data_IF_289658147071
#
_entry.id   IF_289658147071
#
_cell.length_a   1.000
_cell.length_b   1.000
_cell.length_c   1.000
_cell.angle_alpha   90.00
_cell.angle_beta   90.00
_cell.angle_gamma   90.00
#
_symmetry.space_group_name_H-M   'P 1'
#
loop_
_entity.id
_entity.type
_entity.pdbx_description
1 polymer ?
#
# COMPACT_ATOMS: atom_id res chain seq x y z
N UNK A 1 -32.74 -11.88 -18.86
CA UNK A 1 -33.84 -10.73 -18.76
C UNK A 1 -34.20 -10.57 -17.23
N UNK A 2 -34.22 -9.85 -16.48
CA UNK A 2 -34.25 -8.47 -16.50
C UNK A 2 -34.05 -7.47 -15.35
N UNK A 3 -33.41 -6.85 -14.99
CA UNK A 3 -33.42 -5.65 -14.31
C UNK A 3 -34.02 -5.27 -12.91
N UNK A 4 -32.93 -4.99 -12.25
CA UNK A 4 -32.49 -3.54 -11.49
C UNK A 4 -33.42 -2.97 -10.20
N UNK A 5 -33.52 -2.55 -9.27
CA UNK A 5 -33.30 -1.05 -8.83
C UNK A 5 -35.31 -1.29 -7.38
N UNK A 6 -34.07 -1.11 -6.10
CA UNK A 6 -34.92 -0.03 -5.22
C UNK A 6 -34.28 0.03 -4.08
N UNK A 7 -32.95 0.59 -3.42
CA UNK A 7 -32.49 1.72 -3.10
C UNK A 7 -33.61 2.56 -1.80
N UNK A 8 -33.25 2.70 -0.74
CA UNK A 8 -33.78 3.39 0.06
C UNK A 8 -34.53 2.93 1.38
N UNK A 9 -34.27 2.31 2.02
CA UNK A 9 -34.90 2.07 3.79
C UNK A 9 -34.01 1.56 4.93
N UNK A 10 -32.96 2.46 5.16
CA UNK A 10 -32.54 1.98 6.62
C UNK A 10 -31.44 3.19 7.07
N UNK A 11 -31.98 4.51 6.42
CA UNK A 11 -31.74 5.39 7.84
C UNK A 11 -32.44 6.18 8.61
N UNK A 12 -32.37 5.69 9.71
CA UNK A 12 -32.82 6.63 10.79
C UNK A 12 -33.04 5.97 12.51
N UNK A 13 -32.34 6.29 13.41
CA UNK A 13 -32.56 6.13 14.36
C UNK A 13 -31.27 5.28 15.06
N UNK A 14 -30.46 5.98 15.91
CA UNK A 14 -29.11 5.62 16.91
C UNK A 14 -28.83 7.16 17.01
N UNK A 15 -29.85 8.09 18.00
CA UNK A 15 -29.08 8.89 18.41
C UNK A 15 -28.43 8.14 19.48
N UNK A 16 -27.46 7.94 19.41
CA UNK A 16 -26.19 8.10 21.35
C UNK A 16 -25.03 9.27 20.93
N UNK A 17 -26.19 10.41 21.95
CA UNK A 17 -24.83 11.23 22.45
C UNK A 17 -23.60 10.62 23.19
N UNK A 18 -22.66 11.00 22.15
CA UNK A 18 -21.01 10.78 22.40
C UNK A 18 -20.90 12.17 22.88
N UNK A 19 -21.32 12.94 24.06
CA UNK A 19 -20.12 14.04 24.38
C UNK A 19 -19.13 13.03 25.25
N UNK A 20 -17.96 13.56 24.21
CA UNK A 20 -16.79 13.14 24.93
C UNK A 20 -15.19 14.65 23.68
N UNK A 21 -15.76 15.42 24.28
CA UNK A 21 -14.58 16.56 23.88
C UNK A 21 -13.46 16.30 24.27
N UNK A 22 -12.74 15.20 23.82
CA UNK A 22 -11.16 14.78 23.23
C UNK A 22 -10.86 16.14 22.30
N UNK A 23 -10.82 16.73 23.00
CA UNK A 23 -9.28 17.81 21.96
C UNK A 23 -8.35 16.90 21.12
N UNK A 24 -8.58 16.53 19.88
CA UNK A 24 -7.80 16.16 19.10
C UNK A 24 -6.98 16.93 18.33
N UNK A 25 -5.84 17.16 19.54
CA UNK A 25 -4.97 17.98 18.43
C UNK A 25 -4.36 17.76 17.09
N UNK A 26 -5.00 18.64 16.12
CA UNK A 26 -4.64 18.08 14.46
C UNK A 26 -3.08 17.77 14.01
N UNK A 27 -2.89 16.85 14.06
CA UNK A 27 -1.35 16.74 14.01
C UNK A 27 -1.32 16.98 12.16
N UNK A 28 -0.18 17.65 11.64
CA UNK A 28 -0.41 18.58 10.51
C UNK A 28 -0.48 16.78 9.66
N UNK A 29 -1.22 16.70 9.07
CA UNK A 29 -1.46 15.80 7.49
C UNK A 29 -0.17 16.15 6.86
N UNK A 30 1.11 14.94 6.52
CA UNK A 30 2.77 14.96 6.21
C UNK A 30 1.96 14.86 4.70
N UNK A 31 2.33 15.95 4.34
CA UNK A 31 1.57 15.59 2.71
C UNK A 31 3.08 14.87 2.35
N UNK A 32 2.93 12.99 1.91
CA UNK A 32 3.65 12.75 1.36
C UNK A 32 3.64 13.37 -0.29
N UNK A 33 4.72 14.15 -0.64
CA UNK A 33 5.04 14.34 -1.86
C UNK A 33 5.40 12.80 -2.26
N UNK A 34 4.39 11.97 -3.13
CA UNK A 34 4.97 10.81 -4.25
C UNK A 34 5.96 11.85 -5.17
N UNK A 35 7.20 11.32 -5.30
CA UNK A 35 8.17 11.58 -6.31
C UNK A 35 7.52 10.45 -6.89
N UNK A 36 6.88 11.11 -8.21
CA UNK A 36 6.32 10.77 -9.16
C UNK A 36 7.47 10.82 -10.23
N UNK A 37 8.65 10.15 -10.28
CA UNK A 37 9.48 9.59 -11.31
C UNK A 37 9.38 7.86 -11.87
N UNK A 38 8.23 7.93 -12.75
CA UNK A 38 8.24 7.04 -13.40
C UNK A 38 9.51 6.85 -14.88
N UNK A 39 10.46 6.91 -13.98
CA UNK A 39 12.09 6.42 -14.76
C UNK A 39 11.76 4.92 -15.04
N UNK A 40 12.43 4.49 -16.03
CA UNK A 40 12.16 2.77 -16.67
C UNK A 40 13.24 2.28 -16.09
N UNK A 41 14.12 2.58 -14.96
CA UNK A 41 15.15 2.35 -14.33
C UNK A 41 14.96 1.52 -13.18
N UNK A 42 15.34 0.40 -12.55
CA UNK A 42 15.00 -0.23 -11.56
C UNK A 42 14.82 0.53 -10.53
N UNK A 43 14.30 0.72 -9.45
CA UNK A 43 14.29 1.29 -8.00
C UNK A 43 15.41 0.75 -6.99
N UNK A 44 16.49 1.63 -6.60
CA UNK A 44 17.21 1.64 -5.58
C UNK A 44 17.31 1.30 -4.00
N UNK A 45 17.14 0.45 -3.34
CA UNK A 45 17.02 0.26 -1.80
C UNK A 45 17.37 1.60 -0.99
N UNK A 46 16.43 1.65 -0.18
CA UNK A 46 17.08 2.92 0.46
C UNK A 46 18.58 2.69 1.39
N UNK A 47 18.77 3.31 1.85
CA UNK A 47 20.05 3.40 2.96
C UNK A 47 19.01 2.69 4.49
N UNK A 48 19.60 1.54 5.07
CA UNK A 48 18.70 1.02 5.90
C UNK A 48 18.58 1.97 7.29
N UNK A 49 19.86 2.73 7.44
CA UNK A 49 20.02 4.37 8.71
C UNK A 49 18.72 4.90 8.24
N UNK A 50 18.28 4.93 7.14
CA UNK A 50 17.35 6.03 7.12
C UNK A 50 15.91 5.42 7.82
N UNK A 51 15.70 4.29 8.01
CA UNK A 51 14.46 3.45 8.76
C UNK A 51 14.26 4.09 10.17
N UNK A 52 13.15 4.72 10.60
CA UNK A 52 13.14 5.07 11.89
C UNK A 52 12.94 3.86 13.22
N UNK A 53 12.98 3.34 12.25
CA UNK A 53 12.34 1.50 13.12
C UNK A 53 10.83 1.69 14.27
N UNK A 54 10.27 2.69 13.89
CA UNK A 54 9.00 3.30 14.40
C UNK A 54 7.81 2.91 13.57
N UNK A 55 7.91 2.18 12.92
CA UNK A 55 6.29 1.76 12.33
C UNK A 55 5.65 3.54 11.67
N UNK A 56 6.83 4.46 11.02
CA UNK A 56 5.88 5.83 10.64
C UNK A 56 5.29 5.60 9.35
N UNK A 57 4.54 6.67 9.33
CA UNK A 57 3.67 6.96 8.14
C UNK A 57 4.83 7.05 6.63
N UNK A 58 5.59 7.62 7.06
CA UNK A 58 6.84 7.91 6.02
C UNK A 58 8.22 6.79 6.11
N UNK A 59 7.78 5.79 6.25
CA UNK A 59 8.44 4.31 5.88
C UNK A 59 9.03 4.44 4.35
N UNK A 60 10.72 4.72 4.56
CA UNK A 60 11.56 4.49 3.10
C UNK A 60 11.26 3.38 2.50
N UNK A 61 10.87 2.60 3.23
CA UNK A 61 10.68 1.10 2.65
C UNK A 61 9.31 0.30 2.40
N UNK A 62 8.04 1.91 2.78
CA UNK A 62 6.76 1.44 2.29
C UNK A 62 7.31 2.14 0.91
N UNK A 63 7.73 3.38 0.87
CA UNK A 63 8.10 3.85 -0.61
C UNK A 63 8.72 2.85 -1.31
N UNK A 64 10.02 1.94 -0.88
CA UNK A 64 10.61 1.61 -2.30
C UNK A 64 9.77 0.13 -2.57
N UNK A 65 9.02 -0.40 -1.82
CA UNK A 65 8.07 -1.41 -2.11
C UNK A 65 7.03 -0.93 -3.47
N UNK A 66 6.28 -0.02 -3.18
CA UNK A 66 5.62 0.77 -4.16
C UNK A 66 6.67 1.36 -5.11
N UNK A 67 7.18 1.55 -5.24
CA UNK A 67 8.39 2.03 -6.76
C UNK A 67 8.46 0.16 -6.94
N UNK A 68 9.13 -0.22 -6.44
CA UNK A 68 9.41 -1.79 -7.12
C UNK A 68 7.86 -2.34 -7.61
N UNK A 69 6.95 -2.39 -6.90
CA UNK A 69 5.33 -3.06 -7.56
C UNK A 69 5.16 -2.09 -8.45
N UNK A 70 5.60 -0.66 -8.44
CA UNK A 70 4.86 0.23 -10.07
C UNK A 70 6.02 -0.34 -11.38
N UNK A 71 7.30 -0.76 -11.32
CA UNK A 71 7.99 -1.22 -12.27
C UNK A 71 7.55 -2.36 -12.88
N UNK A 72 7.09 -2.96 -11.46
CA UNK A 72 6.77 -4.45 -12.45
C UNK A 72 5.41 -4.53 -13.04
N UNK A 73 5.00 -3.25 -12.86
CA UNK A 73 3.20 -2.94 -13.72
C UNK A 73 3.42 -2.57 -14.89
N UNK A 74 4.43 -2.19 -15.34
CA UNK A 74 4.70 -1.74 -16.83
C UNK A 74 4.41 -3.04 -17.44
N UNK A 75 3.96 -2.96 -19.17
CA UNK A 75 3.28 -3.66 -20.07
C UNK A 75 5.01 -4.04 -21.22
N UNK A 76 5.35 -5.35 -20.42
CA UNK A 76 6.64 -5.86 -21.44
C UNK A 76 5.85 -7.23 -22.63
N UNK A 77 5.09 -7.93 -21.56
CA UNK A 77 4.74 -8.93 -22.14
C UNK A 77 3.26 -9.58 -21.53
N UNK A 78 2.22 -9.29 -22.14
CA UNK A 78 0.86 -9.92 -20.99
C UNK A 78 0.47 -11.17 -20.98
N UNK A 79 0.78 -11.83 -20.21
CA UNK A 79 0.66 -13.39 -19.03
C UNK A 79 -1.42 -13.22 -18.95
N UNK A 80 -1.76 -14.60 -18.65
CA UNK A 80 -2.98 -14.46 -17.97
C UNK A 80 -2.93 -13.48 -16.23
N UNK A 81 -4.25 -12.67 -15.92
CA UNK A 81 -4.38 -11.29 -15.10
C UNK A 81 -3.63 -12.46 -13.63
N UNK A 82 -4.28 -13.65 -13.49
CA UNK A 82 -3.50 -14.15 -12.24
C UNK A 82 -2.19 -15.08 -11.98
N UNK A 83 -1.40 -14.81 -13.40
CA UNK A 83 -0.30 -15.37 -13.45
C UNK A 83 0.84 -13.77 -13.71
N UNK A 84 0.24 -12.76 -13.83
CA UNK A 84 0.74 -11.63 -13.36
C UNK A 84 1.15 -11.03 -12.25
N UNK A 85 -0.42 -11.15 -11.43
CA UNK A 85 -0.14 -11.63 -9.94
C UNK A 85 0.63 -11.95 -9.48
N UNK A 86 0.48 -13.34 -9.26
CA UNK A 86 1.52 -14.06 -8.63
C UNK A 86 2.72 -13.93 -9.32
N UNK A 87 3.77 -13.51 -10.16
CA UNK A 87 4.74 -13.18 -10.91
C UNK A 87 5.26 -11.78 -10.25
N UNK A 88 4.48 -11.12 -9.85
CA UNK A 88 4.91 -9.64 -9.87
C UNK A 88 5.16 -9.57 -7.60
N UNK A 89 4.30 -10.35 -7.05
CA UNK A 89 4.20 -10.78 -5.75
C UNK A 89 5.37 -11.56 -5.56
N UNK A 90 5.91 -12.42 -6.20
CA UNK A 90 7.16 -12.90 -5.89
C UNK A 90 8.45 -12.17 -6.21
N UNK A 91 8.36 -11.41 -7.57
CA UNK A 91 9.45 -10.75 -7.73
C UNK A 91 9.81 -9.17 -6.73
N UNK A 92 8.63 -8.94 -6.34
CA UNK A 92 8.66 -7.90 -4.78
C UNK A 92 8.63 -8.73 -3.62
N UNK A 93 8.54 -9.33 -3.41
CA UNK A 93 9.19 -10.83 -2.25
C UNK A 93 10.32 -11.05 -1.93
N UNK A 94 11.12 -11.03 -3.23
CA UNK A 94 12.41 -11.67 -3.17
C UNK A 94 13.37 -10.59 -2.91
N UNK A 95 12.60 -9.05 -3.49
CA UNK A 95 13.51 -8.10 -3.69
C UNK A 95 13.49 -7.36 -1.78
N UNK A 96 12.56 -7.43 -0.90
CA UNK A 96 12.31 -7.54 0.24
C UNK A 96 12.67 -8.15 1.06
N UNK A 97 13.19 -9.61 0.58
CA UNK A 97 13.92 -10.76 1.11
C UNK A 97 15.44 -10.15 1.50
N UNK A 98 15.93 -9.74 0.33
CA UNK A 98 17.52 -9.33 0.10
C UNK A 98 17.95 -8.34 0.90
N UNK A 99 17.15 -7.22 0.84
CA UNK A 99 17.33 -5.63 1.24
C UNK A 99 16.55 -5.38 2.61
N UNK A 100 15.94 -6.06 3.36
CA UNK A 100 15.03 -5.31 4.13
C UNK A 100 15.36 -6.60 5.10
N UNK A 101 16.18 -5.69 6.41
CA UNK A 101 16.79 -6.82 7.33
C UNK A 101 15.79 -7.52 8.19
N UNK A 102 14.82 -6.63 8.68
CA UNK A 102 13.94 -6.66 9.77
C UNK A 102 12.96 -7.40 9.24
N UNK A 103 12.41 -8.73 9.94
CA UNK A 103 11.96 -10.04 9.93
C UNK A 103 10.20 -9.43 9.94
N UNK A 104 10.01 -8.12 11.20
CA UNK A 104 8.32 -7.60 11.23
C UNK A 104 8.28 -6.81 10.26
N UNK A 105 9.33 -6.00 10.18
CA UNK A 105 9.15 -5.18 8.84
C UNK A 105 8.74 -5.96 7.57
N UNK A 106 9.51 -6.72 7.08
CA UNK A 106 9.15 -7.65 5.98
C UNK A 106 7.86 -8.16 5.74
N UNK A 107 7.38 -8.48 7.04
CA UNK A 107 6.03 -9.11 7.38
C UNK A 107 4.87 -8.37 6.49
N UNK A 108 5.07 -7.23 7.33
CA UNK A 108 4.33 -5.93 7.43
C UNK A 108 3.86 -5.72 5.81
N UNK A 109 5.47 -5.38 4.94
CA UNK A 109 5.58 -4.87 3.86
C UNK A 109 4.70 -6.25 2.74
N UNK A 110 4.88 -7.18 2.93
CA UNK A 110 4.68 -8.11 2.15
C UNK A 110 3.19 -8.31 2.28
N UNK A 111 2.20 -8.16 3.56
CA UNK A 111 1.07 -7.97 3.42
C UNK A 111 0.39 -7.35 2.57
N UNK A 112 1.05 -5.79 3.08
CA UNK A 112 -0.04 -4.47 2.36
C UNK A 112 0.26 -4.58 0.97
N UNK A 113 1.59 -5.49 0.13
CA UNK A 113 1.52 -5.74 -1.04
C UNK A 113 0.09 -6.80 -1.45
N UNK A 114 0.15 -8.23 -0.74
CA UNK A 114 -0.74 -8.61 -1.18
C UNK A 114 -2.13 -8.03 -0.83
N UNK A 115 -2.63 -7.16 -0.01
CA UNK A 115 -3.68 -6.28 0.17
C UNK A 115 -4.06 -5.12 -1.10
N UNK A 116 -3.08 -4.89 -1.67
CA UNK A 116 -2.99 -3.72 -2.85
C UNK A 116 -3.01 -4.85 -4.27
N UNK A 117 -2.37 -6.35 -4.28
CA UNK A 117 -2.98 -6.49 -5.37
C UNK A 117 -4.32 -7.21 -5.46
N UNK A 118 -5.21 -7.75 -4.09
CA UNK A 118 -6.38 -8.03 -4.41
C UNK A 118 -7.21 -7.39 -4.53
N UNK A 119 -7.26 -5.55 -4.34
CA UNK A 119 -7.84 -4.39 -4.68
C UNK A 119 -8.21 -4.16 -6.64
N UNK A 120 -7.03 -4.82 -7.16
CA UNK A 120 -7.22 -4.90 -8.60
C UNK A 120 -7.42 -5.74 -9.32
#
# INVERSE_FOLDING_TARGET
>A
MAIKRAVEIFFRRMFIRFTSTSTRTMMPAQQFKPSTATSSTFPQPPDPLSCCGSGCANCVWIQYADEISAYFDQPKVQPSNAHKILNKYKAVKEEMEKNVEDENLRSYLLMEIKAKLAKK
#
